data_IF_685646865138
#
_entry.id   IF_685646865138
#
_cell.length_a   1.000
_cell.length_b   1.000
_cell.length_c   1.000
_cell.angle_alpha   90.00
_cell.angle_beta   90.00
_cell.angle_gamma   90.00
#
_symmetry.space_group_name_H-M   'P 1'
#
loop_
_entity.id
_entity.type
_entity.pdbx_description
1 polymer ?
#
# COMPACT_ATOMS: atom_id res chain seq x y z
N UNK A 1 19.42 -4.73 7.51
CA UNK A 1 19.63 -5.88 7.08
C UNK A 1 18.48 -6.36 6.42
N UNK A 2 18.46 -6.79 4.88
CA UNK A 2 17.25 -7.18 4.30
C UNK A 2 16.66 -9.38 4.58
N UNK A 3 15.58 -9.54 4.85
CA UNK A 3 15.35 -10.26 4.52
C UNK A 3 15.47 -11.46 3.37
N UNK A 4 15.57 -12.61 3.79
CA UNK A 4 16.12 -13.20 2.70
C UNK A 4 15.21 -14.82 1.89
N UNK A 5 14.25 -15.06 2.79
CA UNK A 5 13.11 -15.91 2.33
C UNK A 5 12.15 -15.13 1.68
N UNK A 6 11.97 -13.49 1.65
CA UNK A 6 10.77 -13.08 1.32
C UNK A 6 11.10 -11.40 0.67
N UNK A 7 10.80 -11.11 -0.49
CA UNK A 7 10.98 -9.44 -0.43
C UNK A 7 9.58 -8.86 0.14
N UNK A 8 9.79 -7.59 1.21
CA UNK A 8 8.36 -7.15 2.13
C UNK A 8 8.47 -5.75 2.10
N UNK A 9 7.35 -5.24 1.39
CA UNK A 9 7.45 -4.30 1.57
C UNK A 9 6.22 -3.60 2.79
N UNK A 10 6.16 -2.51 4.04
CA UNK A 10 5.37 -1.59 4.73
C UNK A 10 4.55 -0.60 3.76
N UNK A 11 3.70 -0.48 3.48
CA UNK A 11 2.70 0.56 3.05
C UNK A 11 3.02 1.91 4.09
N UNK A 12 3.65 2.92 3.75
CA UNK A 12 3.97 3.35 5.20
C UNK A 12 3.17 5.14 4.86
N UNK A 13 2.44 5.41 6.23
CA UNK A 13 1.59 6.53 6.27
C UNK A 13 2.24 8.05 5.80
N UNK A 14 1.31 9.03 5.92
CA UNK A 14 2.27 10.30 6.55
C UNK A 14 1.65 10.80 7.63
N UNK A 15 2.63 11.93 7.71
CA UNK A 15 2.21 12.68 8.85
C UNK A 15 2.12 14.45 8.91
N UNK A 16 0.66 14.55 8.96
CA UNK A 16 -0.10 15.67 8.58
C UNK A 16 0.89 16.97 9.47
N UNK A 17 0.85 17.76 9.18
CA UNK A 17 1.71 19.29 9.58
C UNK A 17 0.13 19.76 10.40
N UNK A 18 0.03 19.24 11.93
CA UNK A 18 -0.89 19.69 13.01
C UNK A 18 -1.12 20.71 12.80
N UNK A 19 -0.43 22.43 12.45
CA UNK A 19 -0.14 23.30 12.41
C UNK A 19 -1.15 24.03 11.28
N UNK A 20 -1.37 23.08 10.04
CA UNK A 20 -1.83 23.33 8.51
C UNK A 20 -3.14 23.69 8.92
N UNK A 21 -3.69 23.87 8.24
CA UNK A 21 -5.27 23.84 7.36
C UNK A 21 -5.28 22.20 6.80
N UNK A 22 -5.53 21.60 7.51
CA UNK A 22 -6.17 20.11 7.18
C UNK A 22 -7.72 19.60 6.44
N UNK A 23 -8.45 21.06 5.92
CA UNK A 23 -9.74 20.18 5.89
C UNK A 23 -9.63 19.47 4.69
N UNK A 24 -10.71 19.18 3.83
CA UNK A 24 -11.18 18.57 3.10
C UNK A 24 -10.90 19.53 1.90
N UNK A 25 -10.29 18.97 0.80
CA UNK A 25 -9.65 19.69 -0.94
C UNK A 25 -8.72 20.98 -0.62
N UNK A 26 -8.23 20.96 0.85
CA UNK A 26 -6.59 21.44 1.12
C UNK A 26 -5.82 21.55 1.05
N UNK A 27 -4.78 21.96 0.44
CA UNK A 27 -3.06 21.59 0.05
C UNK A 27 -2.71 20.65 0.65
N UNK A 28 -2.41 19.82 0.67
CA UNK A 28 -1.19 18.87 1.32
C UNK A 28 -0.11 19.52 2.70
N UNK A 29 0.17 19.42 3.50
CA UNK A 29 1.01 19.57 3.97
C UNK A 29 1.52 18.82 5.41
N UNK A 30 2.51 18.56 5.04
CA UNK A 30 3.58 16.97 5.21
C UNK A 30 4.65 17.84 6.08
N UNK A 31 3.92 17.26 7.71
CA UNK A 31 5.86 17.26 8.32
C UNK A 31 6.53 16.16 8.08
N UNK A 32 7.36 16.48 7.28
CA UNK A 32 8.19 15.85 6.71
C UNK A 32 9.60 14.76 8.16
N UNK A 33 9.67 15.92 9.27
CA UNK A 33 10.76 15.18 10.04
C UNK A 33 9.68 14.11 10.53
N UNK A 34 8.67 14.09 10.92
CA UNK A 34 7.93 12.79 11.72
C UNK A 34 7.63 11.94 10.39
N UNK A 35 7.12 12.11 8.88
CA UNK A 35 6.97 10.98 8.06
C UNK A 35 7.94 10.53 7.71
N UNK A 36 9.42 11.32 7.56
CA UNK A 36 11.13 10.19 7.22
C UNK A 36 11.37 10.02 8.21
N UNK A 37 11.23 9.81 9.76
CA UNK A 37 11.38 9.25 10.81
C UNK A 37 10.58 8.20 10.70
N UNK A 38 9.68 7.69 10.37
CA UNK A 38 8.65 6.49 10.29
C UNK A 38 9.31 5.40 9.13
N UNK A 39 9.70 5.99 8.15
CA UNK A 39 10.56 5.14 6.80
C UNK A 39 11.67 4.61 7.31
N UNK A 40 12.59 5.82 7.75
CA UNK A 40 13.66 4.84 8.57
C UNK A 40 13.32 3.70 9.87
N UNK A 41 12.41 4.31 10.79
CA UNK A 41 12.03 2.77 11.08
C UNK A 41 11.67 1.52 10.90
N UNK A 42 10.67 1.99 9.70
CA UNK A 42 10.95 0.84 8.32
C UNK A 42 11.78 0.16 8.28
N UNK A 43 12.67 0.89 7.67
CA UNK A 43 14.20 0.29 7.15
C UNK A 43 15.04 -0.20 8.43
N UNK A 44 15.05 0.49 9.50
CA UNK A 44 16.30 -0.36 10.83
C UNK A 44 15.73 -1.39 11.27
N UNK A 45 14.10 -2.03 11.06
CA UNK A 45 13.79 -3.25 10.83
C UNK A 45 13.94 -4.26 10.00
N UNK A 46 14.61 -3.68 9.15
CA UNK A 46 14.83 -4.64 7.44
C UNK A 46 13.48 -4.39 6.83
N UNK A 47 12.45 -3.99 6.95
CA UNK A 47 11.51 -3.77 5.95
C UNK A 47 11.99 -2.72 4.63
N UNK A 48 11.24 -3.27 3.18
CA UNK A 48 10.96 -2.18 2.33
C UNK A 48 10.12 -1.62 3.11
N UNK A 49 10.38 -0.25 2.17
CA UNK A 49 9.20 0.71 2.23
C UNK A 49 8.42 1.15 0.84
N UNK A 50 7.19 0.77 0.98
CA UNK A 50 6.69 1.00 0.03
C UNK A 50 5.47 2.26 0.14
N UNK A 51 6.21 3.67 -0.76
CA UNK A 51 5.90 5.06 -0.72
C UNK A 51 4.61 5.29 -1.29
N UNK A 52 4.20 6.56 -0.96
CA UNK A 52 2.71 7.02 -1.78
C UNK A 52 2.24 6.30 -2.54
N UNK A 53 1.80 5.47 -1.86
CA UNK A 53 0.50 4.38 -2.39
C UNK A 53 -0.77 5.14 -1.28
N UNK A 54 -1.56 3.85 -1.42
CA UNK A 54 -2.92 4.15 -0.79
C UNK A 54 -2.97 4.22 0.65
N UNK A 55 -2.17 3.71 1.31
CA UNK A 55 -1.38 4.01 2.93
C UNK A 55 -1.29 5.09 3.23
N UNK A 56 -0.67 6.36 2.19
CA UNK A 56 -0.04 7.45 2.29
C UNK A 56 -0.83 8.60 2.11
N UNK A 57 -2.22 8.06 1.82
CA UNK A 57 -3.54 8.82 1.65
C UNK A 57 -3.51 9.43 -0.08
N UNK A 58 -2.71 8.80 -0.91
CA UNK A 58 -3.14 9.21 -2.33
C UNK A 58 -4.30 8.99 -2.93
N UNK A 59 -5.46 10.48 -3.69
CA UNK A 59 -6.52 10.41 -3.81
C UNK A 59 -7.38 10.71 -2.42
N UNK A 60 -7.08 10.71 -1.34
CA UNK A 60 -7.68 10.83 0.10
C UNK A 60 -6.98 12.06 0.96
N UNK A 61 -6.45 13.17 0.13
CA UNK A 61 -5.67 14.24 1.47
C UNK A 61 -4.58 14.55 0.56
N UNK A 62 -3.67 13.31 0.40
CA UNK A 62 -2.24 13.73 -0.02
C UNK A 62 -2.51 13.90 -2.21
N UNK A 63 -1.82 15.32 -2.18
CA UNK A 63 -2.37 15.85 -3.56
C UNK A 63 -0.88 15.41 -4.51
N UNK A 64 -0.79 15.52 -5.70
CA UNK A 64 0.31 14.91 -6.56
C UNK A 64 1.59 16.24 -6.05
N UNK A 65 1.40 17.61 -5.79
CA UNK A 65 2.71 18.00 -5.90
C UNK A 65 3.30 17.49 -4.14
N UNK A 66 2.55 16.89 -3.21
CA UNK A 66 3.14 16.71 -2.03
C UNK A 66 3.25 15.09 -2.13
N UNK A 67 2.84 14.65 -3.05
CA UNK A 67 3.30 13.43 -3.43
C UNK A 67 4.64 13.06 -4.29
N UNK A 68 5.11 14.21 -5.05
CA UNK A 68 6.13 14.12 -5.70
C UNK A 68 7.05 14.49 -4.68
N UNK A 69 6.78 15.26 -4.30
CA UNK A 69 8.02 15.92 -2.77
C UNK A 69 8.19 14.26 -1.77
N UNK A 70 7.27 13.89 -1.43
CA UNK A 70 7.28 12.62 -1.20
C UNK A 70 8.57 11.90 -1.66
N UNK A 71 8.00 11.93 -2.57
CA UNK A 71 9.22 10.43 -3.22
C UNK A 71 10.44 10.74 -3.28
N UNK A 72 10.50 12.18 -3.59
CA UNK A 72 11.58 12.49 -4.08
C UNK A 72 12.63 12.42 -2.60
N UNK A 73 12.17 12.76 -1.58
CA UNK A 73 12.88 13.17 -0.07
C UNK A 73 13.01 11.66 0.04
N UNK A 74 11.58 10.81 0.17
CA UNK A 74 12.32 9.23 0.55
C UNK A 74 13.49 7.94 -0.15
N UNK A 75 13.14 8.60 -1.47
CA UNK A 75 13.85 8.01 -2.32
C UNK A 75 15.45 8.31 -1.94
N UNK A 76 15.84 9.94 -1.57
CA UNK A 76 16.69 10.37 -0.97
C UNK A 76 17.47 9.86 0.33
N UNK A 77 16.17 9.87 0.81
CA UNK A 77 16.77 8.48 2.60
C UNK A 77 17.02 7.44 2.19
N UNK A 78 16.02 6.65 1.65
CA UNK A 78 16.46 5.15 0.95
C UNK A 78 17.76 4.60 0.72
N UNK A 79 18.76 6.04 -0.28
CA UNK A 79 19.87 5.60 -0.55
C UNK A 79 20.68 6.27 0.43
N UNK A 80 20.70 7.12 1.27
CA UNK A 80 21.47 7.60 2.19
C UNK A 80 21.65 6.32 3.62
N UNK A 81 20.39 5.03 3.96
CA UNK A 81 20.83 3.93 4.68
C UNK A 81 20.79 2.63 3.96
N UNK A 82 20.99 2.56 2.29
CA UNK A 82 20.39 1.58 1.64
C UNK A 82 19.50 0.72 1.50
N UNK A 83 18.12 1.37 2.07
CA UNK A 83 16.84 1.19 1.93
C UNK A 83 16.29 0.36 0.63
N UNK A 84 15.11 -0.60 0.97
CA UNK A 84 14.88 -0.58 -0.08
C UNK A 84 13.52 0.15 -0.14
N UNK A 85 13.15 0.71 -1.73
CA UNK A 85 12.04 1.26 -1.60
C UNK A 85 11.20 1.63 -3.00
N UNK A 86 10.03 0.70 -2.95
CA UNK A 86 9.22 1.14 -3.59
C UNK A 86 8.13 2.39 -4.46
N UNK A 87 7.76 3.26 -5.06
CA UNK A 87 6.76 4.08 -5.15
C UNK A 87 5.93 3.88 -6.10
N UNK A 88 4.41 4.46 -5.22
CA UNK A 88 3.54 4.33 -6.28
C UNK A 88 3.35 5.30 -7.76
N UNK A 89 3.49 4.69 -9.21
CA UNK A 89 3.10 5.46 -10.20
C UNK A 89 1.58 5.62 -10.52
N UNK A 90 0.98 6.55 -10.53
CA UNK A 90 -0.58 6.53 -11.13
C UNK A 90 -0.84 7.79 -11.96
N UNK A 91 -1.90 8.45 -11.67
CA UNK A 91 -2.42 9.01 -12.83
C UNK A 91 -3.17 10.39 -11.99
N UNK A 92 -3.00 10.18 -10.94
CA UNK A 92 -3.78 11.73 -10.08
C UNK A 92 -3.66 12.48 -10.21
N UNK A 93 -3.00 13.51 -10.96
CA UNK A 93 -2.20 14.48 -11.81
C UNK A 93 -3.36 15.13 -11.97
N UNK A 94 -4.01 13.92 -12.98
CA UNK A 94 -5.00 14.50 -14.07
C UNK A 94 -6.45 14.79 -13.21
N UNK A 95 -6.89 16.18 -13.27
CA UNK A 95 -8.35 16.80 -13.08
C UNK A 95 -8.97 15.62 -12.52
N UNK A 96 -9.32 15.89 -11.28
CA UNK A 96 -10.82 15.29 -11.25
C UNK A 96 -12.02 15.41 -11.34
N UNK A 97 -12.87 14.47 -12.08
CA UNK A 97 -14.02 15.11 -12.43
C UNK A 97 -13.90 15.75 -14.19
N UNK A 98 -13.66 15.05 -14.92
CA UNK A 98 -13.41 16.15 -16.40
C UNK A 98 -14.72 16.03 -17.46
N UNK A 99 -14.94 17.21 -17.80
CA UNK A 99 -16.39 17.15 -18.67
C UNK A 99 -16.51 16.63 -19.90
N UNK A 100 -15.41 15.77 -20.13
CA UNK A 100 -15.44 14.49 -20.89
C UNK A 100 -14.02 13.41 -20.35
N UNK A 101 -14.68 12.33 -20.82
CA UNK A 101 -13.24 11.07 -20.24
C UNK A 101 -12.23 11.69 -21.13
N UNK A 102 -11.03 11.20 -20.53
CA UNK A 102 -10.01 11.45 -21.06
C UNK A 102 -9.19 10.38 -22.29
N UNK A 103 -8.70 10.54 -23.01
CA UNK A 103 -8.32 9.64 -24.21
C UNK A 103 -7.44 8.87 -23.26
N UNK A 104 -6.82 7.36 -24.04
CA UNK A 104 -5.86 6.35 -23.67
C UNK A 104 -4.64 7.32 -23.51
N UNK A 105 -4.40 8.40 -24.18
CA UNK A 105 -2.97 8.61 -24.76
C UNK A 105 -3.05 9.72 -23.58
N UNK A 106 -3.43 10.22 -22.96
CA UNK A 106 -3.24 11.51 -21.70
C UNK A 106 -3.06 10.50 -20.75
N UNK A 107 -4.05 9.48 -20.51
CA UNK A 107 -3.70 8.80 -19.59
C UNK A 107 -2.38 7.74 -19.41
N UNK A 108 -1.85 7.47 -20.68
CA UNK A 108 -0.49 7.31 -20.93
C UNK A 108 0.29 8.20 -19.70
N UNK A 109 0.13 9.21 -20.73
CA UNK A 109 1.37 10.66 -20.92
C UNK A 109 1.46 10.89 -19.39
N UNK A 110 -0.02 10.37 -18.29
CA UNK A 110 -0.09 11.10 -17.03
C UNK A 110 0.83 10.08 -16.45
N UNK A 111 0.67 8.90 -16.43
CA UNK A 111 2.03 7.63 -16.17
C UNK A 111 3.14 7.71 -16.20
N UNK A 112 3.44 8.38 -17.72
CA UNK A 112 5.15 8.22 -18.02
C UNK A 112 5.49 9.17 -17.13
N UNK A 113 4.82 10.20 -16.68
CA UNK A 113 5.25 11.77 -16.13
C UNK A 113 5.35 11.44 -14.88
N UNK A 114 4.60 10.39 -13.80
CA UNK A 114 4.98 9.96 -12.86
C UNK A 114 6.08 8.53 -12.52
N UNK A 115 5.99 8.08 -13.68
CA UNK A 115 7.19 6.85 -13.49
C UNK A 115 8.61 7.27 -13.88
N UNK A 116 8.70 8.53 -14.00
CA UNK A 116 9.60 9.58 -14.47
C UNK A 116 10.45 10.15 -13.48
N UNK A 117 9.34 10.36 -12.50
CA UNK A 117 9.88 10.90 -11.12
C UNK A 117 9.83 9.77 -10.20
N UNK A 118 9.58 8.92 -9.87
CA UNK A 118 10.14 7.49 -9.23
C UNK A 118 10.90 7.11 -9.82
N UNK A 119 11.52 7.01 -10.95
CA UNK A 119 12.77 6.46 -11.34
C UNK A 119 13.88 7.20 -11.35
N UNK A 120 14.21 8.75 -11.22
CA UNK A 120 14.89 10.04 -10.84
C UNK A 120 15.12 9.56 -9.41
N UNK A 121 13.65 9.30 -8.65
CA UNK A 121 14.07 8.81 -7.35
C UNK A 121 14.37 7.82 -6.92
N UNK A 122 15.42 6.78 -7.52
CA UNK A 122 15.89 5.78 -7.70
C UNK A 122 15.03 4.56 -7.19
N UNK A 123 13.79 4.71 -7.10
CA UNK A 123 12.67 3.37 -6.38
C UNK A 123 12.27 3.03 -7.47
N UNK A 124 11.53 1.66 -7.00
CA UNK A 124 10.76 0.83 -8.00
C UNK A 124 9.62 1.08 -8.04
N UNK A 125 8.84 1.36 -9.38
CA UNK A 125 7.49 1.56 -9.68
C UNK A 125 6.58 1.06 -9.21
N UNK A 126 5.80 0.80 -8.39
CA UNK A 126 4.50 0.38 -8.80
C UNK A 126 3.54 0.65 -9.67
N UNK A 127 2.78 0.42 -10.58
CA UNK A 127 2.24 1.10 -11.40
C UNK A 127 0.76 0.70 -10.71
N UNK A 128 0.18 1.55 -10.55
CA UNK A 128 -1.40 1.54 -9.45
C UNK A 128 -2.45 1.89 -10.40
N UNK A 129 -3.81 0.89 -10.14
CA UNK A 129 -4.72 1.45 -10.95
C UNK A 129 -5.14 2.52 -11.09
N UNK A 130 -5.65 2.90 -12.10
CA UNK A 130 -6.29 4.52 -12.28
C UNK A 130 -7.54 4.69 -12.45
N UNK A 131 -8.10 5.50 -12.00
CA UNK A 131 -9.93 5.98 -12.03
C UNK A 131 -10.27 6.61 -13.16
N UNK A 132 -9.15 7.34 -14.08
CA UNK A 132 -9.18 7.47 -14.92
C UNK A 132 -9.18 6.65 -16.35
N UNK A 133 -8.28 5.72 -16.19
CA UNK A 133 -7.99 4.64 -16.83
C UNK A 133 -9.91 3.51 -17.01
N UNK A 134 -10.17 3.42 -15.57
CA UNK A 134 -11.35 2.76 -15.25
C UNK A 134 -12.70 3.18 -15.85
N UNK A 135 -12.11 4.61 -15.60
CA UNK A 135 -13.52 5.48 -16.23
C UNK A 135 -13.86 5.74 -17.97
N UNK A 136 -12.57 5.20 -18.51
CA UNK A 136 -12.52 5.46 -19.78
C UNK A 136 -12.03 4.40 -20.74
N UNK A 137 -11.56 2.99 -20.13
CA UNK A 137 -11.36 1.90 -21.03
C UNK A 137 -12.64 1.57 -21.19
N UNK A 138 -13.64 0.62 -22.30
CA UNK A 138 -14.39 -0.29 -22.70
C UNK A 138 -13.91 -1.77 -22.88
N UNK A 139 -12.63 -2.10 -23.07
CA UNK A 139 -12.28 -3.65 -22.84
C UNK A 139 -10.96 -3.83 -22.24
N UNK A 140 -10.36 -5.04 -22.55
CA UNK A 140 -9.12 -5.83 -21.76
C UNK A 140 -8.31 -4.54 -22.72
N UNK A 141 -8.42 -4.66 -24.25
CA UNK A 141 -7.64 -4.16 -25.04
C UNK A 141 -7.03 -3.12 -24.68
N UNK A 142 -7.79 -1.97 -24.30
CA UNK A 142 -7.94 -0.60 -23.79
C UNK A 142 -6.89 -0.51 -22.62
N UNK A 143 -7.02 -1.30 -21.89
CA UNK A 143 -5.33 -1.52 -20.69
C UNK A 143 -4.31 -1.91 -21.37
N UNK A 144 -4.73 -2.80 -22.06
CA UNK A 144 -3.27 -3.83 -22.34
C UNK A 144 -2.50 -2.74 -23.41
N UNK A 145 -3.15 -1.35 -24.24
CA UNK A 145 -2.81 -0.56 -25.00
C UNK A 145 -2.24 0.14 -23.98
N UNK A 146 -2.59 0.84 -22.86
CA UNK A 146 -1.99 1.36 -21.80
C UNK A 146 -0.52 1.22 -21.22
N UNK A 147 -0.85 -0.21 -20.49
CA UNK A 147 -0.17 -1.08 -20.04
C UNK A 147 1.17 -1.46 -20.65
N UNK A 148 0.72 -1.38 -22.18
CA UNK A 148 2.18 -1.72 -23.00
C UNK A 148 3.05 -0.66 -22.89
N UNK A 149 2.53 0.73 -23.33
CA UNK A 149 2.69 2.20 -23.34
C UNK A 149 3.64 2.31 -22.62
N UNK A 150 3.06 2.26 -20.81
CA UNK A 150 3.79 3.01 -19.69
C UNK A 150 5.07 1.44 -19.48
N UNK A 151 4.72 -0.17 -19.85
CA UNK A 151 5.67 -0.95 -19.36
C UNK A 151 7.02 -0.66 -20.79
N UNK A 152 6.79 -0.38 -21.51
CA UNK A 152 7.59 0.29 -22.66
C UNK A 152 8.44 1.18 -22.34
N UNK A 153 7.98 2.30 -21.69
CA UNK A 153 8.94 3.29 -21.19
C UNK A 153 9.64 3.08 -19.84
N UNK A 154 9.06 1.98 -19.15
CA UNK A 154 9.89 1.82 -17.83
C UNK A 154 11.70 0.91 -17.93
N UNK A 155 12.50 2.01 -17.23
CA UNK A 155 13.73 1.76 -17.36
C UNK A 155 13.90 0.23 -16.05
N UNK A 156 13.38 -0.09 -15.35
CA UNK A 156 13.68 -0.71 -14.69
C UNK A 156 12.12 -2.01 -14.60
N UNK A 157 12.48 -3.46 -14.01
CA UNK A 157 10.90 -4.21 -14.01
C UNK A 157 10.01 -3.44 -12.95
N UNK A 158 9.07 -3.17 -13.32
CA UNK A 158 7.50 -2.57 -12.30
C UNK A 158 7.20 -3.71 -11.53
N UNK A 159 6.21 -3.18 -10.38
CA UNK A 159 5.24 -3.96 -9.82
C UNK A 159 3.63 -3.25 -10.20
N UNK A 160 3.15 -4.45 -10.96
CA UNK A 160 1.12 -3.99 -11.50
C UNK A 160 0.93 -4.26 -9.76
N UNK A 161 0.01 -3.30 -9.96
CA UNK A 161 -0.68 -2.99 -8.15
C UNK A 161 -2.36 -3.47 -8.98
N UNK A 162 -2.82 -4.22 -8.81
CA UNK A 162 -4.26 -4.74 -8.57
C UNK A 162 -5.25 -4.96 -7.42
N UNK A 163 -5.74 -3.57 -7.21
CA UNK A 163 -6.48 -2.93 -6.20
C UNK A 163 -7.99 -3.01 -6.42
N UNK A 164 -9.01 -3.70 -5.59
CA UNK A 164 -10.67 -3.88 -5.53
C UNK A 164 -11.02 -2.96 -5.18
N UNK A 165 -12.16 -3.07 -5.82
CA UNK A 165 -13.26 -1.96 -5.60
C UNK A 165 -13.41 -1.69 -3.91
N UNK A 166 -13.40 -2.47 -3.23
CA UNK A 166 -13.25 -2.44 -2.11
C UNK A 166 -12.68 -1.32 -0.89
N UNK A 167 -11.69 -0.87 -1.71
CA UNK A 167 -10.49 0.37 -1.52
C UNK A 167 -10.82 1.10 -2.38
N UNK A 168 -11.35 1.56 -3.25
CA UNK A 168 -11.40 2.30 -4.41
C UNK A 168 -13.16 1.56 -5.31
N UNK A 169 -13.84 2.40 -5.00
CA UNK A 169 -15.34 1.86 -5.64
C UNK A 169 -15.04 2.35 -7.11
N UNK A 170 -14.40 3.33 -7.90
CA UNK A 170 -14.10 4.35 -8.69
C UNK A 170 -13.34 3.36 -9.78
N UNK A 171 -12.81 1.71 -8.97
CA UNK A 171 -12.26 0.75 -9.61
C UNK A 171 -12.66 -0.46 -10.12
N UNK A 172 -14.25 -0.12 -9.95
CA UNK A 172 -15.07 -1.57 -10.14
C UNK A 172 -15.02 -1.74 -11.65
N UNK A 173 -14.67 -3.20 -11.92
CA UNK A 173 -14.73 -3.31 -13.46
C UNK A 173 -13.61 -3.27 -13.76
N UNK A 174 -12.17 -3.48 -13.59
CA UNK A 174 -10.91 -2.60 -13.52
C UNK A 174 -10.24 -4.08 -14.22
N UNK A 175 -9.50 -3.95 -15.67
CA UNK A 175 -9.19 -5.05 -16.66
C UNK A 175 -10.03 -5.24 -17.33
N UNK A 176 -10.84 -3.98 -17.27
CA UNK A 176 -12.27 -4.36 -18.53
C UNK A 176 -13.60 -5.27 -18.46
N UNK A 177 -13.61 -6.34 -16.73
CA UNK A 177 -14.45 -7.23 -16.56
C UNK A 177 -14.76 -6.77 -14.84
N UNK A 178 -15.87 -6.71 -14.67
CA UNK A 178 -16.84 -7.48 -13.72
C UNK A 178 -16.80 -8.77 -13.09
N UNK A 179 -16.70 -9.60 -13.54
CA UNK A 179 -16.41 -11.25 -13.68
C UNK A 179 -14.59 -11.05 -13.69
N UNK A 180 -14.13 -11.28 -12.00
CA UNK A 180 -13.02 -11.61 -11.81
C UNK A 180 -12.06 -12.79 -12.30
N UNK A 181 -12.69 -13.89 -12.50
CA UNK A 181 -12.16 -14.56 -13.91
C UNK A 181 -11.56 -13.95 -14.92
N UNK A 182 -12.35 -13.64 -15.86
CA UNK A 182 -11.90 -12.68 -17.42
C UNK A 182 -10.92 -11.51 -16.99
N UNK A 183 -11.14 -10.83 -15.60
CA UNK A 183 -10.41 -9.83 -15.47
C UNK A 183 -8.72 -10.69 -14.90
N UNK A 184 -9.02 -11.46 -14.64
CA UNK A 184 -7.53 -12.31 -14.16
C UNK A 184 -6.68 -12.79 -15.60
N UNK A 185 -7.54 -13.20 -16.48
CA UNK A 185 -7.30 -13.44 -17.84
C UNK A 185 -6.71 -12.32 -18.56
N UNK A 186 -6.97 -11.12 -18.60
CA UNK A 186 -6.62 -9.74 -18.92
C UNK A 186 -5.57 -9.55 -18.68
N UNK A 187 -5.55 -9.35 -17.01
CA UNK A 187 -4.49 -9.03 -16.54
C UNK A 187 -3.27 -10.04 -16.37
N UNK A 188 -3.08 -11.16 -16.90
CA UNK A 188 -2.48 -12.30 -17.11
C UNK A 188 -1.78 -12.40 -18.69
N UNK A 189 -2.48 -11.73 -19.90
CA UNK A 189 -2.16 -11.66 -21.01
C UNK A 189 -1.38 -10.28 -20.98
N UNK A 190 -1.73 -9.66 -19.85
CA UNK A 190 -0.59 -8.25 -20.37
C UNK A 190 1.15 -8.84 -19.23
N UNK A 191 1.07 -9.38 -18.13
CA UNK A 191 1.90 -10.16 -17.65
C UNK A 191 3.05 -10.78 -18.91
N UNK A 192 2.36 -12.16 -19.00
CA UNK A 192 2.92 -12.78 -20.01
C UNK A 192 3.82 -12.09 -21.66
N UNK A 193 2.84 -11.13 -22.09
CA UNK A 193 3.50 -10.46 -22.95
C UNK A 193 4.18 -9.46 -22.65
N UNK A 194 4.78 -8.54 -21.64
CA UNK A 194 5.72 -7.83 -20.70
C UNK A 194 6.56 -8.52 -20.01
N UNK A 195 6.23 -9.69 -19.66
CA UNK A 195 7.31 -10.19 -18.24
C UNK A 195 8.80 -10.06 -18.33
N UNK A 196 9.51 -9.64 -19.29
CA UNK A 196 11.37 -9.16 -18.78
C UNK A 196 10.88 -7.72 -18.08
N UNK A 197 9.66 -7.03 -18.57
CA UNK A 197 9.45 -5.34 -17.76
C UNK A 197 8.61 -5.68 -16.27
N UNK A 198 8.28 -7.02 -15.57
CA UNK A 198 7.42 -7.11 -14.48
C UNK A 198 8.03 -7.58 -12.98
N UNK A 199 8.47 -7.55 -12.46
CA UNK A 199 8.85 -7.52 -11.68
C UNK A 199 7.87 -8.27 -10.45
N UNK A 200 6.91 -8.01 -10.92
CA UNK A 200 5.16 -8.63 -10.14
C UNK A 200 4.29 -8.33 -10.21
N UNK A 201 3.77 -8.85 -9.49
CA UNK A 201 2.29 -8.32 -9.08
C UNK A 201 1.43 -8.53 -7.80
N UNK A 202 1.32 -6.92 -7.57
CA UNK A 202 0.77 -7.13 -5.93
C UNK A 202 -0.83 -7.14 -6.23
N UNK A 203 -1.30 -8.03 -5.21
CA UNK A 203 -3.13 -8.14 -5.63
C UNK A 203 -3.73 -7.77 -4.06
N UNK A 204 -4.85 -7.02 -4.35
CA UNK A 204 -5.27 -6.65 -2.83
C UNK A 204 -6.77 -6.79 -3.01
N UNK A 205 -7.49 -8.11 -3.23
CA UNK A 205 -8.56 -8.39 -3.32
C UNK A 205 -9.28 -8.77 -2.16
N UNK A 206 -8.45 -9.18 -0.86
CA UNK A 206 -9.15 -9.94 0.14
C UNK A 206 -9.37 -11.24 0.02
N UNK A 207 -9.21 -11.99 -1.14
CA UNK A 207 -9.40 -13.34 -1.14
C UNK A 207 -8.25 -14.22 -1.74
N UNK A 208 -7.73 -14.94 -0.71
CA UNK A 208 -6.71 -15.64 -1.06
C UNK A 208 -7.02 -17.04 -1.63
N UNK A 209 -7.75 -17.40 -1.91
CA UNK A 209 -8.15 -18.40 -2.56
C UNK A 209 -7.73 -17.69 -4.47
N UNK A 210 -8.05 -17.04 -5.12
CA UNK A 210 -7.93 -16.05 -6.01
C UNK A 210 -6.69 -15.43 -6.00
N UNK A 211 -6.02 -15.44 -5.00
CA UNK A 211 -4.84 -14.68 -5.14
C UNK A 211 -3.50 -16.14 -5.31
N UNK A 212 -3.65 -16.85 -4.40
CA UNK A 212 -3.23 -18.29 -4.41
C UNK A 212 -3.13 -18.49 -6.27
N UNK A 213 -4.89 -18.61 -6.88
CA UNK A 213 -4.56 -19.30 -7.77
C UNK A 213 -3.83 -18.65 -9.29
N UNK A 214 -4.20 -16.86 -9.14
CA UNK A 214 -2.84 -16.07 -10.27
C UNK A 214 -1.98 -16.56 -9.94
N UNK A 215 -1.16 -16.23 -8.73
CA UNK A 215 0.21 -16.73 -7.87
C UNK A 215 0.54 -17.89 -8.66
N UNK A 216 -0.57 -19.05 -8.91
CA UNK A 216 0.09 -20.37 -10.08
C UNK A 216 0.00 -20.23 -11.42
N UNK A 217 -0.53 -19.16 -11.83
CA UNK A 217 -0.83 -18.67 -13.41
C UNK A 217 0.56 -17.70 -13.83
N UNK A 218 1.24 -17.09 -12.88
CA UNK A 218 2.15 -16.36 -13.19
C UNK A 218 3.54 -16.74 -14.41
N UNK A 219 3.73 -15.97 -14.57
CA UNK A 219 5.12 -16.62 -15.72
C UNK A 219 6.54 -16.70 -14.89
N UNK A 220 7.41 -17.49 -15.43
CA UNK A 220 8.63 -17.82 -14.41
C UNK A 220 9.25 -16.63 -14.43
N UNK A 221 9.74 -15.90 -13.25
CA UNK A 221 10.73 -14.76 -13.15
C UNK A 221 9.76 -13.55 -12.25
N UNK A 222 8.33 -13.77 -12.69
CA UNK A 222 7.23 -12.59 -12.26
C UNK A 222 6.48 -13.34 -10.72
N UNK A 223 7.02 -12.03 -9.64
CA UNK A 223 6.41 -12.65 -8.22
C UNK A 223 4.93 -12.17 -7.83
N UNK A 224 4.61 -12.71 -7.30
CA UNK A 224 3.19 -12.06 -6.84
C UNK A 224 3.46 -11.59 -4.80
N UNK A 225 3.13 -10.26 -5.20
CA UNK A 225 3.00 -10.13 -3.93
C UNK A 225 1.78 -9.73 -2.88
N UNK A 226 1.50 -10.40 -2.00
CA UNK A 226 0.02 -9.67 -1.52
C UNK A 226 0.26 -8.29 -1.29
N UNK A 227 -1.14 -8.08 -1.35
CA UNK A 227 -1.87 -6.82 -0.47
C UNK A 227 -2.81 -7.47 0.35
N UNK A 228 -3.15 -8.69 0.99
CA UNK A 228 -4.32 -9.08 1.31
C UNK A 228 -4.22 -8.90 2.73
N UNK A 229 -4.38 -7.79 3.14
CA UNK A 229 -4.40 -7.54 5.10
C UNK A 229 -5.43 -8.18 5.60
N UNK A 230 -6.23 -9.43 5.13
CA UNK A 230 -6.67 -10.11 5.64
C UNK A 230 -5.89 -11.56 6.10
N UNK A 231 -5.64 -11.89 5.08
CA UNK A 231 -4.96 -13.17 4.91
C UNK A 231 -3.59 -13.90 4.74
N UNK A 232 -2.67 -12.44 4.84
CA UNK A 232 -1.61 -12.22 4.43
C UNK A 232 -0.35 -13.34 5.38
N UNK A 233 -0.63 -14.11 6.65
CA UNK A 233 0.20 -14.69 7.15
C UNK A 233 0.35 -15.86 6.61
N UNK A 234 -1.06 -16.50 6.31
CA UNK A 234 -1.11 -17.71 4.84
C UNK A 234 -0.29 -17.81 3.42
N UNK A 235 -0.65 -16.09 2.96
CA UNK A 235 -0.66 -16.54 1.76
C UNK A 235 1.17 -16.12 1.95
N UNK A 236 1.84 -15.44 2.78
CA UNK A 236 3.19 -15.31 2.93
C UNK A 236 4.29 -16.72 3.45
N UNK A 237 3.67 -17.60 4.19
CA UNK A 237 4.33 -18.80 4.59
C UNK A 237 4.13 -19.53 3.20
N UNK A 238 2.61 -19.46 2.33
CA UNK A 238 2.87 -20.04 1.49
C UNK A 238 2.66 -21.86 1.57
N UNK A 239 2.72 -22.40 0.37
CA UNK A 239 2.39 -23.22 0.35
C UNK A 239 3.25 -24.47 -0.28
N UNK A 240 3.24 -26.07 -0.70
CA UNK A 240 4.01 -27.15 -1.57
C UNK A 240 4.43 -26.35 -2.93
N UNK A 241 3.63 -25.49 -3.61
CA UNK A 241 3.82 -24.71 -4.76
C UNK A 241 4.46 -23.40 -4.85
N UNK A 242 4.21 -22.97 -3.96
CA UNK A 242 4.71 -21.42 -3.93
C UNK A 242 3.91 -20.45 -2.67
N UNK A 243 4.70 -19.29 -2.55
CA UNK A 243 4.67 -18.61 -1.80
C UNK A 243 4.22 -16.93 -2.41
N UNK A 244 3.73 -16.12 -1.90
CA UNK A 244 3.62 -14.33 -1.61
C UNK A 244 4.44 -13.74 -0.87
N UNK A 245 5.33 -12.64 -2.30
CA UNK A 245 5.99 -11.97 -1.03
C UNK A 245 4.92 -11.33 -0.46
N UNK A 246 5.28 -9.79 0.13
CA UNK A 246 4.55 -8.99 0.81
C UNK A 246 4.62 -7.62 -0.09
N UNK A 247 3.18 -6.75 0.13
CA UNK A 247 3.43 -5.48 0.09
C UNK A 247 2.04 -4.72 0.46
N UNK A 248 1.96 -5.07 2.13
CA UNK A 248 0.98 -4.68 2.96
C UNK A 248 0.79 -3.20 3.65
N UNK A 249 -0.27 -2.96 3.36
CA UNK A 249 -0.89 -1.62 4.46
C UNK A 249 -0.80 -1.67 6.27
N UNK A 250 -1.15 -3.38 6.23
CA UNK A 250 -1.07 -3.35 7.86
C UNK A 250 0.53 -3.95 8.60
N UNK A 251 1.37 -3.44 7.51
CA UNK A 251 3.17 -3.51 7.96
C UNK A 251 3.40 -2.58 8.82
N UNK A 252 2.39 -1.13 8.31
CA UNK A 252 2.84 -0.53 8.97
C UNK A 252 2.85 -0.26 10.38
N UNK A 253 1.73 -0.44 11.10
CA UNK A 253 1.08 -0.61 12.60
C UNK A 253 1.59 -1.84 13.02
N UNK A 254 1.92 -2.72 12.08
CA UNK A 254 2.56 -4.02 12.82
C UNK A 254 4.13 -4.27 12.08
N UNK A 255 4.79 -3.19 12.08
CA UNK A 255 6.06 -3.28 11.52
C UNK A 255 6.91 -4.60 12.55
N UNK A 256 6.71 -4.01 13.68
CA UNK A 256 7.83 -5.10 14.55
C UNK A 256 7.33 -6.36 14.84
N UNK A 257 6.16 -6.96 14.75
CA UNK A 257 6.01 -7.94 14.83
C UNK A 257 6.16 -8.79 13.35
N UNK A 258 6.07 -8.11 12.12
CA UNK A 258 6.42 -8.49 10.93
C UNK A 258 7.76 -8.56 10.86
N UNK A 259 8.66 -8.00 11.65
CA UNK A 259 9.79 -8.23 11.52
C UNK A 259 10.35 -9.70 12.06
N UNK A 260 10.08 -9.47 13.34
CA UNK A 260 10.00 -10.90 13.88
C UNK A 260 9.87 -11.77 12.81
N UNK A 261 8.38 -12.02 12.95
CA UNK A 261 7.98 -13.12 12.06
C UNK A 261 8.86 -13.67 10.72
N UNK A 262 9.02 -12.81 9.99
CA UNK A 262 10.34 -12.49 8.89
C UNK A 262 11.63 -13.34 9.27
N UNK A 263 12.02 -13.16 10.51
CA UNK A 263 13.28 -13.40 10.93
C UNK A 263 13.17 -14.93 11.15
N UNK A 264 12.02 -15.42 12.18
CA UNK A 264 11.73 -17.19 12.16
C UNK A 264 11.54 -17.22 10.40
N UNK A 265 10.67 -17.25 9.49
CA UNK A 265 10.54 -17.26 8.17
C UNK A 265 11.82 -17.43 7.37
N UNK A 266 12.91 -16.71 7.96
CA UNK A 266 14.22 -16.84 7.38
C UNK A 266 15.20 -17.84 7.81
N UNK A 267 14.79 -18.47 9.50
CA UNK A 267 15.41 -19.33 9.52
C UNK A 267 14.69 -20.73 9.32
N UNK A 268 13.66 -20.92 8.97
CA UNK A 268 12.88 -21.78 8.37
C UNK A 268 12.15 -22.63 9.15
N UNK A 269 11.49 -21.49 10.39
CA UNK A 269 10.45 -22.01 11.52
C UNK A 269 9.22 -21.20 10.71
N UNK A 270 8.70 -22.12 9.60
CA UNK A 270 6.99 -21.41 9.24
C UNK A 270 6.20 -21.46 10.48
N UNK A 271 6.28 -22.12 11.12
CA UNK A 271 5.49 -22.50 12.40
C UNK A 271 5.40 -21.28 13.31
N UNK A 272 6.65 -20.92 13.60
CA UNK A 272 6.63 -20.24 14.52
C UNK A 272 6.32 -18.61 13.63
N UNK A 273 6.87 -18.05 12.37
CA UNK A 273 6.08 -17.32 11.75
C UNK A 273 4.88 -17.13 11.82
N UNK A 274 3.94 -18.30 11.78
CA UNK A 274 2.66 -18.03 11.75
C UNK A 274 2.42 -17.76 12.86
N UNK A 275 3.05 -18.18 14.51
CA UNK A 275 2.90 -18.23 15.38
C UNK A 275 2.50 -16.51 15.94
N UNK A 276 3.60 -15.69 15.36
CA UNK A 276 3.40 -14.50 15.55
C UNK A 276 2.63 -13.52 15.00
N UNK A 277 2.00 -14.20 13.66
CA UNK A 277 1.12 -12.74 12.88
C UNK A 277 -0.34 -13.59 13.02
N UNK A 278 -0.54 -14.75 13.34
CA UNK A 278 -1.99 -15.51 13.01
C UNK A 278 -2.51 -14.26 14.01
N UNK A 279 -2.36 -14.70 15.22
CA UNK A 279 -3.11 -13.67 16.49
C UNK A 279 -3.26 -12.26 15.91
N UNK A 280 -2.56 -11.51 15.33
CA UNK A 280 -2.80 -9.83 14.36
C UNK A 280 -3.85 -10.09 13.65
N UNK A 281 -4.53 -11.13 13.00
CA UNK A 281 -5.69 -11.02 12.19
C UNK A 281 -6.66 -10.43 12.80
N UNK A 282 -7.05 -10.82 13.82
CA UNK A 282 -8.51 -9.88 14.35
C UNK A 282 -8.22 -8.40 14.22
N UNK A 283 -7.12 -8.13 14.72
CA UNK A 283 -6.62 -6.39 14.80
C UNK A 283 -6.70 -5.92 13.65
N UNK A 284 -6.15 -6.98 12.21
CA UNK A 284 -6.05 -6.65 10.95
C UNK A 284 -7.38 -6.26 9.89
N UNK A 285 -7.87 -7.27 10.27
CA UNK A 285 -9.61 -7.16 9.90
C UNK A 285 -10.64 -6.36 10.29
N UNK A 286 -10.11 -5.36 11.42
CA UNK A 286 -11.24 -4.45 12.11
C UNK A 286 -10.19 -3.30 11.43
N UNK A 287 -9.21 -2.72 11.50
CA UNK A 287 -8.18 -1.95 10.60
C UNK A 287 -9.13 -1.74 9.45
N UNK A 288 -8.83 -2.90 8.86
CA UNK A 288 -9.52 -2.61 6.97
C UNK A 288 -11.07 -3.29 6.80
N UNK A 289 -11.56 -2.98 8.09
CA UNK A 289 -13.19 -2.93 8.03
C UNK A 289 -13.84 -2.49 6.82
N UNK A 290 -14.81 -2.31 6.44
CA UNK A 290 -15.67 -1.79 5.13
C UNK A 290 -16.23 -0.30 6.39
N UNK A 291 -16.33 0.25 5.46
CA UNK A 291 -16.09 0.92 4.46
C UNK A 291 -14.43 0.90 3.73
N UNK A 292 -13.84 0.00 3.90
CA UNK A 292 -12.36 -0.48 2.97
C UNK A 292 -11.08 0.75 3.26
N UNK A 293 -11.46 1.87 2.39
CA UNK A 293 -10.82 2.75 1.87
C UNK A 293 -10.25 3.84 2.87
N UNK A 294 -11.31 3.80 4.00
CA UNK A 294 -10.93 4.63 5.67
C UNK A 294 -9.48 3.72 6.68
N UNK A 295 -9.27 2.41 5.96
CA UNK A 295 -8.16 1.63 6.90
C UNK A 295 -7.21 2.75 7.74
N UNK A 296 -7.13 4.06 6.36
CA UNK A 296 -5.61 4.58 6.71
C UNK A 296 -5.76 5.32 8.47
N UNK A 297 -7.24 5.59 8.41
CA UNK A 297 -7.38 6.27 9.76
C UNK A 297 -6.57 5.49 11.16
N UNK A 298 -7.17 4.15 10.85
CA UNK A 298 -6.80 3.43 11.76
C UNK A 298 -5.17 3.04 11.87
N UNK A 299 -4.84 2.98 10.93
CA UNK A 299 -3.62 2.95 10.55
C UNK A 299 -2.66 4.46 11.58
N UNK A 300 -3.47 5.06 11.18
CA UNK A 300 -2.34 6.80 11.41
C UNK A 300 -2.75 6.87 13.01
N UNK A 301 -4.35 6.28 13.53
CA UNK A 301 -4.42 6.20 14.98
C UNK A 301 -3.36 5.37 15.48
N UNK A 302 -3.68 4.09 15.15
CA UNK A 302 -2.10 3.45 16.04
C UNK A 302 -0.86 3.98 15.71
N UNK A 303 -0.42 4.81 14.74
CA UNK A 303 0.74 5.15 14.73
C UNK A 303 0.75 6.54 15.70
N UNK A 304 -0.05 7.13 16.56
CA UNK A 304 0.03 8.01 17.26
C UNK A 304 -0.01 7.25 18.85
N UNK A 305 -0.90 6.25 18.95
CA UNK A 305 -0.82 5.72 19.97
C UNK A 305 0.46 5.20 19.84
N UNK A 306 1.35 4.45 19.82
CA UNK A 306 2.39 3.98 19.36
C UNK A 306 3.51 4.86 19.68
N UNK A 307 3.04 6.16 19.50
CA UNK A 307 3.88 7.27 20.00
C UNK A 307 5.30 7.70 18.73
N UNK A 308 5.03 7.18 17.23
CA UNK A 308 5.41 7.55 16.14
C UNK A 308 5.35 8.50 15.02
N UNK A 309 4.06 9.14 16.11
CA UNK A 309 3.91 10.95 15.80
C UNK A 309 3.11 11.04 17.30
N UNK A 310 3.28 12.56 17.23
CA UNK A 310 2.47 13.52 18.05
C UNK A 310 0.84 14.02 18.33
N UNK A 311 0.48 13.78 17.06
CA UNK A 311 -1.06 13.72 17.14
C UNK A 311 -1.81 13.11 15.93
N UNK A 312 -3.15 12.91 16.05
CA UNK A 312 -3.80 12.26 15.59
C UNK A 312 -4.78 12.83 14.31
N UNK A 313 -3.55 14.14 13.48
CA UNK A 313 -4.00 14.51 12.52
C UNK A 313 -3.92 14.21 11.22
N UNK A 314 -4.52 14.48 10.29
CA UNK A 314 -4.71 13.44 8.71
C UNK A 314 -4.95 14.59 7.66
N UNK A 315 -4.06 14.25 6.33
CA UNK A 315 -4.44 14.94 5.17
C UNK A 315 -6.22 14.96 4.83
N UNK A 316 -6.66 16.11 4.54
CA UNK A 316 -8.10 16.19 4.25
C UNK A 316 -8.93 15.45 5.08
N UNK A 317 -8.56 15.76 6.68
CA UNK A 317 -9.37 15.64 7.73
C UNK A 317 -9.97 14.37 7.87
N UNK A 318 -8.73 13.52 7.58
CA UNK A 318 -9.13 11.76 7.22
C UNK A 318 -9.43 10.96 8.77
N UNK A 319 -8.99 11.74 9.61
CA UNK A 319 -9.03 11.42 10.94
C UNK A 319 -10.45 11.23 11.33
N UNK A 320 -11.40 11.86 10.99
CA UNK A 320 -12.97 11.51 11.03
C UNK A 320 -13.43 10.29 10.10
N UNK A 321 -12.45 9.71 9.50
CA UNK A 321 -13.58 9.10 8.03
C UNK A 321 -13.79 7.42 9.48
N UNK A 322 -13.39 7.51 10.58
CA UNK A 322 -13.90 6.14 11.28
C UNK A 322 -14.33 6.94 12.82
N UNK A 323 -15.55 6.36 13.33
CA UNK A 323 -16.14 6.35 13.87
C UNK A 323 -15.23 5.91 15.75
N UNK A 324 -16.26 6.52 16.71
CA UNK A 324 -15.56 6.79 17.94
C UNK A 324 -15.85 5.04 18.56
N UNK A 325 -16.65 4.42 18.34
CA UNK A 325 -16.60 2.76 18.46
C UNK A 325 -15.89 2.20 17.50
N UNK A 326 -15.43 2.58 16.19
CA UNK A 326 -14.32 1.92 15.77
C UNK A 326 -12.73 2.28 16.23
N UNK A 327 -12.91 3.12 16.38
CA UNK A 327 -11.56 3.82 17.12
C UNK A 327 -10.73 3.17 18.76
N UNK A 328 -12.03 2.98 19.46
CA UNK A 328 -12.00 2.08 20.60
C UNK A 328 -11.94 0.92 20.27
N UNK A 329 -12.66 0.32 19.37
CA UNK A 329 -12.30 -1.58 19.59
C UNK A 329 -10.79 -1.91 19.09
N UNK A 330 -10.61 -1.01 17.91
CA UNK A 330 -9.25 -0.75 17.49
C UNK A 330 -7.94 -0.94 18.52
N UNK A 331 -8.46 0.41 19.89
CA UNK A 331 -7.03 -0.21 20.95
C UNK A 331 -7.67 -0.82 21.46
N UNK A 332 -8.43 -1.97 21.84
CA UNK A 332 -8.85 -2.85 22.79
C UNK A 332 -7.81 -3.99 21.84
N UNK A 333 -8.22 -4.32 20.56
CA UNK A 333 -7.64 -4.97 20.14
C UNK A 333 -6.16 -5.23 19.50
N UNK A 334 -5.72 -3.87 19.90
CA UNK A 334 -4.28 -3.60 19.54
C UNK A 334 -3.43 -3.72 20.85
N UNK A 335 -4.20 -3.39 22.20
CA UNK A 335 -3.90 -3.54 23.50
C UNK A 335 -3.98 -5.22 23.64
N UNK A 336 -4.52 -5.83 23.67
CA UNK A 336 -5.03 -7.18 23.60
C UNK A 336 -3.48 -8.44 22.84
N UNK A 337 -3.44 -7.54 21.82
CA UNK A 337 -2.42 -8.47 20.81
C UNK A 337 -0.79 -8.03 21.19
N UNK A 338 -0.75 -6.68 22.09
CA UNK A 338 0.66 -6.39 22.61
C UNK A 338 1.15 -5.79 21.62
N UNK A 339 1.09 -5.18 20.95
CA UNK A 339 1.69 -4.53 19.76
C UNK A 339 2.64 -2.95 20.12
N UNK A 340 1.79 -2.07 21.36
CA UNK A 340 2.28 -0.97 21.62
C UNK A 340 3.53 -0.93 21.83
N UNK A 341 4.71 -0.48 21.36
CA UNK A 341 5.85 -0.01 22.50
C UNK A 341 5.61 0.21 23.80
N UNK A 342 5.09 0.95 24.41
CA UNK A 342 4.68 1.88 25.19
C UNK A 342 3.38 1.64 25.41
N UNK A 343 2.67 0.53 26.46
CA UNK A 343 1.22 0.37 26.61
C UNK A 343 1.03 1.59 27.85
N UNK A 344 1.60 2.63 28.70
CA UNK A 344 0.93 3.07 29.18
C UNK A 344 0.60 4.56 28.50
N UNK A 345 2.02 5.11 27.72
CA UNK A 345 1.75 6.15 26.77
C UNK A 345 0.55 5.98 25.94
N UNK A 346 0.04 4.69 25.24
CA UNK A 346 -1.26 4.53 24.67
C UNK A 346 -2.22 4.74 25.10
N UNK A 347 -2.17 4.14 26.54
CA UNK A 347 -3.73 3.90 27.52
C UNK A 347 -3.57 5.79 27.33
N UNK A 348 -2.61 6.43 28.06
CA UNK A 348 -2.59 7.72 28.25
C UNK A 348 -3.34 8.79 27.22
N UNK A 349 -2.73 8.31 25.60
CA UNK A 349 -3.21 9.20 24.33
C UNK A 349 -4.47 8.77 23.90
N UNK A 350 -4.88 7.72 24.40
CA UNK A 350 -6.16 7.03 24.01
C UNK A 350 -7.48 7.67 25.47
N UNK A 351 -7.40 7.54 26.20
CA UNK A 351 -7.58 8.47 26.98
C UNK A 351 -8.04 9.87 26.59
N UNK A 352 -6.86 11.14 26.12
CA UNK A 352 -7.05 11.80 25.75
C UNK A 352 -7.56 12.35 24.54
N UNK A 353 -7.65 11.27 23.70
CA UNK A 353 -8.33 11.42 22.39
C UNK A 353 -9.70 11.23 22.79
N UNK A 354 -10.37 10.09 24.01
CA UNK A 354 -11.67 10.00 23.78
C UNK A 354 -12.74 10.59 24.84
N UNK A 355 -11.64 11.89 25.67
CA UNK A 355 -12.54 12.77 26.54
C UNK A 355 -12.59 12.19 27.99
N UNK A 356 -12.15 11.19 27.68
CA UNK A 356 -12.51 10.23 29.32
C UNK A 356 -11.36 10.88 30.48
#
# INVERSE_FOLDING_TARGET
MSFTSRTVFAAAHVVADPNADNAPGAPAVVDWDATLAFRHRLWSLGLGVADAMDTAQRGMGLDWAATKELIQRSGAEARSVGGLICCGVGTDQLPGAPTSPYSLAEIGDAYEGQLEVVEQAEAQPVVMCSRALASTARCAEDYAEVYARVLGQAGRPVVLHWLGDMFDPALHGYWGSTDLDVATDSVLDIINAHAAKIDGIKVSLLDADREIALRRRLPEGVRLYTGDDFNFPELIAGDEQGFSHALLGVFDPLATQAAQALELLDAGDAAGFRGVLDPLVPLARHIFAAPTQFYKTGVVFLAYLSGYQEHFRMLGGQETGRDREHLTRLYDLAAESGIFPDPELAAARFKEHSGD
#
